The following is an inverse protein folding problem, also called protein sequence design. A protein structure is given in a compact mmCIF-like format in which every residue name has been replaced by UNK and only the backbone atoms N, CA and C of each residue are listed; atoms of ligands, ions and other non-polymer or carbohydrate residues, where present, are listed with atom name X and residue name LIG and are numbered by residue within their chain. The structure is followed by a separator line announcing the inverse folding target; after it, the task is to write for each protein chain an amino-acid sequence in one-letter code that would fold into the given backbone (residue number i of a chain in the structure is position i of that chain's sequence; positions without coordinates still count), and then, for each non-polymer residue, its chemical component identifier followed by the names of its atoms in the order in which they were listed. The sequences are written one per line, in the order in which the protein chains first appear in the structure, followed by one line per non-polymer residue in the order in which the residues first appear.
data_IF_648788695364
#
_entry.id   IF_648788695364
#
_cell.length_a   1.000
_cell.length_b   1.000
_cell.length_c   1.000
_cell.angle_alpha   90.00
_cell.angle_beta   90.00
_cell.angle_gamma   90.00
#
_symmetry.space_group_name_H-M   'P 1'
#
loop_
_entity.id
_entity.type
_entity.pdbx_description
1 polymer ?
#
# COMPACT_ATOMS: atom_id res chain seq x y z
N UNK A 1 5.45 5.39 0.79
CA UNK A 1 4.14 5.82 -0.34
C UNK A 1 3.33 4.29 -0.12
N UNK A 2 3.87 2.80 -0.99
CA UNK A 2 3.22 1.28 -0.31
C UNK A 2 2.00 1.88 0.11
N UNK A 3 2.17 2.05 1.43
CA UNK A 3 0.84 2.21 2.63
C UNK A 3 -0.21 2.91 2.33
N UNK A 4 0.05 3.99 1.71
CA UNK A 4 -0.87 5.07 1.35
C UNK A 4 -1.57 4.52 0.72
N UNK A 5 -0.81 3.85 -0.41
CA UNK A 5 -1.38 3.73 -1.80
C UNK A 5 -2.66 2.20 -1.84
N UNK A 6 -1.84 1.20 -0.49
CA UNK A 6 -3.00 0.62 -0.24
C UNK A 6 -4.20 0.47 0.86
N UNK A 7 -3.39 1.70 1.38
CA UNK A 7 -5.34 1.85 2.14
C UNK A 7 -6.02 2.38 1.93
N UNK A 8 -5.44 3.41 0.34
CA UNK A 8 -6.43 4.14 -0.26
C UNK A 8 -7.10 3.21 -1.32
N UNK A 9 -6.46 2.57 -1.76
CA UNK A 9 -6.77 1.95 -3.59
C UNK A 9 -7.89 0.74 -3.19
N UNK A 10 -7.21 -0.08 -1.60
CA UNK A 10 -7.95 -1.18 -1.66
C UNK A 10 -9.38 -1.26 -1.49
N UNK A 11 -9.58 -0.34 -0.60
CA UNK A 11 -11.16 -0.27 -0.70
C UNK A 11 -11.85 0.16 -1.80
N UNK A 12 -11.47 1.00 -2.30
CA UNK A 12 -11.77 1.59 -3.52
C UNK A 12 -11.75 0.29 -4.72
N UNK A 13 -10.64 -0.57 -4.58
CA UNK A 13 -10.89 -1.86 -6.04
C UNK A 13 -12.10 -3.11 -5.66
N UNK A 14 -12.13 -3.31 -3.79
CA UNK A 14 -13.33 -3.89 -3.41
C UNK A 14 -14.84 -2.87 -3.85
N UNK A 15 -14.86 -1.81 -3.44
CA UNK A 15 -16.18 -0.74 -4.27
C UNK A 15 -16.27 -1.18 -5.66
N UNK A 16 -15.02 -0.95 -6.45
CA UNK A 16 -15.55 -0.29 -7.66
C UNK A 16 -15.55 -1.78 -8.79
N UNK A 17 -14.49 -3.20 -7.98
CA UNK A 17 -14.33 -4.13 -9.02
C UNK A 17 -14.99 -5.03 -8.15
N UNK A 18 -15.23 -5.42 -7.23
CA UNK A 18 -15.99 -6.47 -6.58
C UNK A 18 -17.60 -6.14 -6.42
N UNK A 19 -18.01 -4.69 -6.76
CA UNK A 19 -19.16 -4.49 -6.16
C UNK A 19 -20.15 -4.44 -4.86
N UNK A 20 -18.62 -4.34 -3.92
CA UNK A 20 -19.23 -4.50 -2.31
C UNK A 20 -19.62 -3.01 -1.54
N UNK A 21 -20.80 -2.79 -1.17
CA UNK A 21 -21.09 -1.79 -0.42
C UNK A 21 -19.98 -1.32 0.41
N UNK A 22 -19.93 0.04 0.38
CA UNK A 22 -18.82 1.15 1.57
C UNK A 22 -18.40 0.28 3.18
N UNK A 23 -19.43 -0.67 3.76
CA UNK A 23 -19.34 -1.22 4.96
C UNK A 23 -18.35 -2.33 4.80
N UNK A 24 -18.79 -3.46 3.62
CA UNK A 24 -18.18 -4.15 3.57
C UNK A 24 -16.39 -4.57 2.69
N UNK A 25 -16.33 -3.41 1.84
CA UNK A 25 -15.11 -3.15 1.51
C UNK A 25 -14.20 -2.80 2.96
N UNK A 26 -14.55 -1.81 3.62
CA UNK A 26 -13.90 -1.74 4.98
C UNK A 26 -13.63 -2.59 5.57
N UNK A 27 -14.51 -3.84 5.85
CA UNK A 27 -14.34 -5.43 6.97
C UNK A 27 -13.68 -6.07 5.98
N UNK A 28 -13.00 -5.73 4.83
CA UNK A 28 -12.46 -6.34 3.46
C UNK A 28 -10.92 -6.04 3.59
N UNK A 29 -10.67 -4.63 3.71
CA UNK A 29 -9.39 -3.97 4.55
C UNK A 29 -8.33 -4.33 5.90
N UNK A 30 -9.66 -5.04 6.73
CA UNK A 30 -9.17 -5.11 8.10
C UNK A 30 -7.79 -6.18 8.14
N UNK A 31 -7.82 -7.07 7.20
CA UNK A 31 -6.41 -7.53 7.23
C UNK A 31 -5.69 -7.25 7.03
N UNK A 32 -5.27 -5.99 5.53
CA UNK A 32 -3.81 -5.42 6.18
C UNK A 32 -3.88 -4.47 7.10
N UNK A 33 -5.04 -3.62 7.79
CA UNK A 33 -4.80 -2.73 8.67
C UNK A 33 -4.43 -3.49 10.13
N UNK A 34 -4.63 -4.82 10.85
CA UNK A 34 -4.40 -5.66 11.65
C UNK A 34 -2.75 -6.24 11.23
N UNK A 35 -2.62 -6.77 10.00
CA UNK A 35 -1.33 -7.05 9.97
C UNK A 35 -0.45 -5.73 10.28
N UNK A 36 -0.63 -4.82 9.58
CA UNK A 36 0.19 -3.44 9.69
C UNK A 36 0.27 -2.90 11.22
N UNK A 37 -0.60 -3.46 12.30
CA UNK A 37 -0.51 -2.66 13.84
C UNK A 37 0.23 -3.71 14.62
N UNK A 38 -0.12 -5.33 14.15
CA UNK A 38 0.87 -6.00 14.60
C UNK A 38 2.09 -6.43 14.70
N UNK A 39 2.23 -6.42 13.36
CA UNK A 39 4.11 -6.42 12.66
C UNK A 39 5.18 -5.79 13.60
N UNK A 40 4.51 -4.10 14.01
CA UNK A 40 5.42 -3.67 14.63
C UNK A 40 5.70 -4.26 16.21
N UNK A 41 4.86 -4.76 16.64
CA UNK A 41 4.47 -5.47 18.20
C UNK A 41 5.87 -6.53 18.08
N UNK A 42 5.74 -7.55 17.31
CA UNK A 42 6.68 -8.44 16.46
C UNK A 42 8.19 -8.37 16.55
N UNK A 43 7.83 -6.94 15.62
CA UNK A 43 9.79 -6.62 14.77
C UNK A 43 10.25 -6.20 15.96
N UNK A 44 9.70 -5.54 16.80
CA UNK A 44 10.23 -4.62 18.13
C UNK A 44 10.47 -5.67 19.24
N UNK A 45 9.83 -6.53 20.13
CA UNK A 45 10.40 -7.70 20.47
C UNK A 45 11.51 -8.00 19.70
N UNK A 46 11.21 -9.02 18.61
CA UNK A 46 12.33 -9.55 18.13
C UNK A 46 13.69 -9.17 17.98
N UNK A 47 13.63 -7.48 17.62
CA UNK A 47 15.20 -6.50 17.47
C UNK A 47 15.68 -6.34 19.14
N UNK A 48 14.67 -5.96 19.62
CA UNK A 48 15.53 -6.19 21.16
C UNK A 48 15.81 -7.82 21.48
N UNK A 49 15.64 -8.80 21.41
CA UNK A 49 15.89 -9.70 21.86
C UNK A 49 17.26 -10.48 20.77
N UNK A 50 17.07 -9.88 19.42
CA UNK A 50 18.43 -10.09 18.65
C UNK A 50 19.37 -8.92 18.49
N UNK A 51 19.20 -7.84 19.27
CA UNK A 51 20.11 -6.60 18.80
C UNK A 51 20.08 -6.15 17.84
N UNK A 52 20.21 -6.55 16.12
CA UNK A 52 20.08 -6.17 15.26
C UNK A 52 18.71 -5.87 14.75
N UNK A 53 18.41 -4.72 13.82
CA UNK A 53 17.62 -4.24 13.45
C UNK A 53 17.56 -4.57 11.72
N UNK A 54 18.86 -4.69 10.97
CA UNK A 54 18.86 -5.01 9.80
C UNK A 54 18.61 -5.74 9.13
N UNK A 55 18.15 -7.18 9.78
CA UNK A 55 17.99 -8.69 9.11
C UNK A 55 16.24 -8.31 9.26
N UNK A 56 15.77 -7.74 10.04
CA UNK A 56 14.71 -7.79 10.09
C UNK A 56 14.02 -6.59 8.69
N UNK A 57 14.69 -5.24 8.52
CA UNK A 57 14.74 -4.63 7.22
C UNK A 57 14.23 -5.48 6.01
N UNK A 58 15.23 -6.37 5.89
CA UNK A 58 15.26 -6.73 4.81
C UNK A 58 14.28 -7.66 4.31
N UNK A 59 14.10 -8.70 5.81
CA UNK A 59 12.92 -9.41 5.79
C UNK A 59 11.63 -8.68 5.42
N UNK A 60 11.13 -7.45 6.08
CA UNK A 60 10.39 -7.01 6.08
C UNK A 60 9.93 -5.81 4.61
N UNK A 61 10.99 -5.46 3.90
CA UNK A 61 10.72 -4.95 3.14
C UNK A 61 10.97 -6.02 1.50
N UNK A 62 11.45 -7.42 1.29
CA UNK A 62 11.20 -8.35 0.66
C UNK A 62 9.96 -8.75 0.99
N UNK A 63 9.44 -9.10 2.34
CA UNK A 63 7.48 -9.32 2.51
C UNK A 63 7.02 -8.22 1.95
N UNK A 64 7.09 -6.98 2.16
CA UNK A 64 6.43 -6.07 1.26
C UNK A 64 6.61 -5.42 0.02
N UNK A 65 7.31 -5.77 -1.20
CA UNK A 65 7.96 -6.25 -2.40
C UNK A 65 7.14 -7.21 -2.84
N UNK A 66 6.95 -8.56 -2.20
CA UNK A 66 6.21 -9.40 -2.45
C UNK A 66 5.07 -9.46 -2.55
N UNK A 67 4.37 -9.12 -1.26
CA UNK A 67 2.64 -9.02 -1.10
C UNK A 67 2.45 -7.55 -2.17
N UNK A 68 3.20 -6.79 -2.25
CA UNK A 68 2.73 -5.52 -3.32
C UNK A 68 2.52 -5.71 -4.45
N UNK A 69 3.76 -7.22 -4.88
CA UNK A 69 3.56 -7.86 -6.29
C UNK A 69 1.94 -8.80 -6.51
N UNK A 70 1.89 -9.29 -5.32
CA UNK A 70 0.49 -10.32 -4.85
C UNK A 70 -0.46 -9.40 -5.37
N UNK A 71 -0.71 -8.08 -4.68
CA UNK A 71 -1.72 -7.12 -4.65
C UNK A 71 -2.01 -7.08 -6.05
N UNK A 72 -0.68 -6.58 -6.68
CA UNK A 72 -0.72 -6.09 -8.59
C UNK A 72 -1.54 -7.12 -9.26
N UNK A 73 -1.34 -8.63 -8.58
CA UNK A 73 -2.01 -9.64 -9.33
C UNK A 73 -3.38 -9.86 -9.10
N UNK A 74 -4.04 -8.82 -8.40
CA UNK A 74 -5.30 -9.08 -8.54
C UNK A 74 -6.43 -8.81 -9.33
N UNK A 75 -7.35 -9.58 -9.40
CA UNK A 75 -8.01 -9.62 -10.26
C UNK A 75 -9.93 -9.48 -10.54
N UNK A 76 -10.96 -9.59 -11.31
CA UNK A 76 -12.33 -9.64 -11.04
C UNK A 76 -12.77 -11.45 -10.35
N UNK A 77 -12.06 -12.01 -10.74
CA UNK A 77 -11.97 -13.51 -10.40
C UNK A 77 -11.74 -14.38 -8.80
N UNK A 78 -10.96 -13.17 -8.05
CA UNK A 78 -10.93 -13.75 -6.96
C UNK A 78 -10.99 -14.37 -5.84
N UNK A 79 -10.82 -15.31 -5.35
CA UNK A 79 -11.06 -16.10 -3.87
C UNK A 79 -10.81 -15.36 -2.67
N UNK A 80 -11.73 -15.49 -1.37
CA UNK A 80 -11.64 -14.58 -0.26
C UNK A 80 -10.43 -14.90 -0.12
N UNK A 81 -9.71 -16.13 0.00
CA UNK A 81 -8.31 -16.55 1.09
C UNK A 81 -7.29 -15.54 -0.01
N UNK A 82 -7.19 -15.66 -1.42
CA UNK A 82 -6.41 -14.82 -2.26
C UNK A 82 -5.77 -13.40 -1.57
N UNK A 83 -6.78 -12.94 -2.10
CA UNK A 83 -7.05 -11.40 -0.89
C UNK A 83 -6.72 -10.83 0.10
N UNK A 84 -7.14 -12.11 1.31
CA UNK A 84 -6.50 -11.84 2.85
C UNK A 84 -5.14 -12.29 2.92
N UNK A 85 -4.72 -13.35 2.14
CA UNK A 85 -3.37 -13.41 1.96
C UNK A 85 -2.65 -12.26 1.67
N UNK A 86 -2.59 -11.92 0.64
CA UNK A 86 -1.88 -11.09 -0.22
C UNK A 86 -1.97 -9.74 0.83
N UNK A 87 -3.14 -9.15 1.26
CA UNK A 87 -3.44 -8.24 2.40
C UNK A 87 -2.07 -8.22 3.41
N UNK A 88 -2.15 -9.21 4.13
CA UNK A 88 -1.87 -9.90 5.29
C UNK A 88 -0.08 -10.02 4.85
N UNK A 89 0.20 -10.52 3.94
CA UNK A 89 1.65 -10.36 3.60
C UNK A 89 2.33 -8.65 3.40
N UNK A 90 1.35 -7.98 2.68
CA UNK A 90 2.31 -6.98 2.42
C UNK A 90 1.66 -5.64 3.34
N UNK A 91 0.64 -6.24 4.52
CA UNK A 91 0.41 -5.07 5.58
C UNK A 91 1.47 -5.47 6.70
N UNK A 92 2.03 -6.45 6.96
CA UNK A 92 2.96 -7.10 7.86
C UNK A 92 4.46 -6.99 7.94
N UNK A 93 4.68 -6.65 6.05
CA UNK A 93 5.74 -6.26 5.50
C UNK A 93 6.12 -4.61 5.77
N UNK A 94 5.30 -3.91 5.60
CA UNK A 94 5.16 -2.97 5.60
C UNK A 94 4.99 -1.84 6.70
N UNK A 95 4.37 -2.64 8.20
CA UNK A 95 4.30 -2.53 9.15
C UNK A 95 5.76 -2.54 10.09
N UNK A 96 6.97 -3.80 9.76
CA UNK A 96 8.11 -4.09 10.26
C UNK A 96 8.81 -2.85 10.06
N UNK A 97 9.02 -2.39 7.90
CA UNK A 97 10.14 -1.18 7.71
C UNK A 97 9.39 0.13 8.42
N UNK A 98 8.01 0.38 8.72
CA UNK A 98 7.60 1.41 9.46
C UNK A 98 8.41 1.51 10.68
N UNK A 99 8.12 0.25 11.84
CA UNK A 99 8.68 0.28 12.63
C UNK A 99 9.88 0.69 12.82
N UNK A 100 10.87 -0.04 12.09
CA UNK A 100 11.86 0.25 11.88
C UNK A 100 12.74 1.84 11.91
N UNK A 101 12.32 2.45 10.66
CA UNK A 101 12.69 3.51 10.71
C UNK A 101 12.49 4.46 11.83
N UNK A 102 11.03 4.58 12.37
CA UNK A 102 10.71 5.26 13.96
C UNK A 102 12.17 4.62 14.89
N UNK A 103 12.17 3.82 15.39
CA UNK A 103 12.96 2.96 16.06
C UNK A 103 14.47 3.18 15.99
N UNK A 104 14.72 2.97 14.48
CA UNK A 104 16.58 3.64 14.21
C UNK A 104 16.95 5.10 14.66
N UNK A 105 16.75 5.98 14.09
CA UNK A 105 17.12 7.19 14.40
C UNK A 105 17.22 7.27 16.32
N UNK A 106 16.68 6.89 16.90
CA UNK A 106 16.86 7.56 18.48
C UNK A 106 18.57 6.50 18.66
N UNK A 107 18.92 5.47 18.17
CA UNK A 107 19.73 4.77 17.94
C UNK A 107 21.10 5.27 17.80
N UNK A 108 20.93 6.14 16.91
CA UNK A 108 21.80 6.19 16.07
C UNK A 108 22.47 7.61 16.58
N UNK A 109 21.75 8.25 16.01
CA UNK A 109 21.84 9.46 16.47
C UNK A 109 22.28 10.33 18.10
N UNK A 110 23.17 11.63 17.97
CA UNK A 110 23.35 11.93 19.39
C UNK A 110 22.09 12.91 19.87
N UNK A 111 22.17 13.25 20.93
CA UNK A 111 20.65 14.08 22.05
C UNK A 111 20.37 15.33 20.97
N UNK A 112 21.46 16.19 20.56
CA UNK A 112 21.54 17.31 19.67
C UNK A 112 20.55 17.44 18.46
N UNK A 113 20.97 16.36 17.42
CA UNK A 113 20.61 16.26 16.01
C UNK A 113 19.13 15.01 16.69
N UNK A 114 18.79 14.58 17.75
CA UNK A 114 17.62 13.30 17.59
C UNK A 114 16.58 14.42 17.40
N UNK A 115 15.61 15.43 17.59
CA UNK A 115 14.56 16.69 17.45
C UNK A 115 14.84 16.41 15.87
N UNK A 116 15.58 17.27 15.47
CA UNK A 116 15.59 17.67 13.85
C UNK A 116 15.71 16.11 12.69
N UNK A 117 16.42 15.02 13.38
CA UNK A 117 15.99 14.07 12.65
C UNK A 117 14.92 13.07 12.93
N UNK A 118 13.95 13.21 13.93
CA UNK A 118 13.15 12.59 14.38
C UNK A 118 11.66 13.19 13.47
N UNK A 119 11.85 14.55 13.83
CA UNK A 119 10.89 15.65 12.54
C UNK A 119 10.91 15.39 11.17
N UNK A 120 12.32 15.05 10.70
CA UNK A 120 12.64 14.94 9.20
C UNK A 120 12.13 13.49 9.02
N UNK A 121 11.94 12.50 9.40
CA UNK A 121 11.23 11.12 9.26
C UNK A 121 9.80 11.46 9.77
N UNK A 122 9.54 11.73 10.50
CA UNK A 122 7.47 12.29 10.50
C UNK A 122 7.28 12.81 9.50
N UNK A 123 8.11 13.64 9.10
CA UNK A 123 7.67 14.34 8.15
C UNK A 123 7.81 13.81 6.55
N UNK A 124 8.60 12.34 6.15
CA UNK A 124 8.29 11.69 5.34
C UNK A 124 7.90 10.66 5.49
N UNK A 125 7.19 10.62 6.39
CA UNK A 125 6.43 9.17 6.59
C UNK A 125 4.96 10.14 6.82
N UNK A 126 4.84 11.22 6.41
CA UNK A 126 3.78 11.82 6.46
C UNK A 126 3.13 12.55 5.02
N UNK A 127 4.49 13.00 3.73
CA UNK A 127 4.69 13.14 3.07
C UNK A 127 4.42 12.01 1.79
N UNK A 128 5.01 10.82 1.74
CA UNK A 128 4.87 10.05 1.39
C UNK A 128 4.08 9.39 0.81
N UNK A 129 3.42 8.76 1.75
CA UNK A 129 1.39 8.40 1.79
C UNK A 129 0.41 9.71 0.83
N UNK A 130 0.81 11.33 1.18
CA UNK A 130 0.20 11.75 0.69
C UNK A 130 0.47 12.10 -1.17
N UNK A 131 1.88 12.41 -1.27
CA UNK A 131 2.30 11.86 -2.74
C UNK A 131 2.39 10.54 -3.68
N UNK A 132 2.19 9.63 -2.76
CA UNK A 132 1.59 8.44 -3.63
C UNK A 132 0.09 8.34 -3.89
N UNK A 133 -0.50 9.06 -3.19
CA UNK A 133 -2.12 9.23 -3.47
C UNK A 133 -2.38 9.83 -4.44
N UNK A 134 -1.47 11.05 -4.84
CA UNK A 134 -1.48 11.93 -5.97
C UNK A 134 -0.77 11.61 -7.43
N UNK A 135 -0.25 10.77 -7.19
CA UNK A 135 0.52 10.28 -8.32
C UNK A 135 -0.38 8.75 -8.51
N UNK A 136 -0.87 8.12 -7.66
CA UNK A 136 -1.45 7.07 -8.05
C UNK A 136 -2.71 7.09 -8.71
N UNK A 137 -3.28 8.79 -8.59
CA UNK A 137 -4.80 9.06 -9.00
C UNK A 137 -4.43 9.64 -10.28
N UNK A 138 -3.36 10.36 -10.56
CA UNK A 138 -3.03 10.29 -11.72
C UNK A 138 -3.14 9.50 -12.58
N UNK A 139 -2.48 8.40 -12.21
CA UNK A 139 -2.23 6.93 -13.39
C UNK A 139 -3.27 6.04 -13.38
N UNK A 140 -4.39 5.95 -12.63
CA UNK A 140 -5.52 5.90 -12.05
C UNK A 140 -6.15 6.19 -13.58
N UNK A 141 -6.36 7.68 -13.14
CA UNK A 141 -7.29 8.37 -13.77
C UNK A 141 -6.99 8.40 -15.93
N UNK A 142 -5.00 8.44 -16.11
CA UNK A 142 -5.26 8.13 -17.00
C UNK A 142 -5.32 6.94 -17.60
N UNK A 143 -5.48 6.06 -17.10
CA UNK A 143 -5.57 4.36 -17.77
C UNK A 143 -7.14 3.93 -17.41
N UNK A 144 -7.64 4.82 -17.08
CA UNK A 144 -9.04 4.96 -17.27
C UNK A 144 -9.64 5.33 -17.80
N UNK A 145 -9.30 6.77 -18.32
CA UNK A 145 -9.65 7.30 -19.63
C UNK A 145 -9.46 6.94 -20.21
N UNK A 146 -8.10 6.22 -20.74
CA UNK A 146 -7.63 5.51 -22.09
C UNK A 146 -8.75 4.03 -21.92
N UNK A 147 -8.87 3.70 -21.08
CA UNK A 147 -10.09 2.41 -20.91
C UNK A 147 -11.49 2.64 -21.86
N UNK A 148 -11.61 3.58 -20.49
CA UNK A 148 -13.76 3.74 -21.10
C UNK A 148 -13.38 4.89 -22.41
N UNK A 149 -12.59 5.64 -22.89
CA UNK A 149 -12.56 5.94 -23.99
C UNK A 149 -12.76 4.87 -25.61
N UNK A 150 -12.41 3.62 -25.00
CA UNK A 150 -12.93 2.88 -26.33
C UNK A 150 -14.21 2.37 -25.98
N UNK A 151 -15.13 2.49 -25.06
CA UNK A 151 -16.34 2.47 -24.78
C UNK A 151 -17.53 3.02 -25.60
N UNK A 152 -18.26 3.00 -26.24
CA UNK A 152 -19.18 3.84 -27.14
C UNK A 152 -20.45 4.10 -25.88
N UNK A 153 -20.63 5.31 -25.61
CA UNK A 153 -21.74 5.34 -25.17
C UNK A 153 -21.56 5.91 -23.46
N UNK A 154 -20.78 5.77 -22.81
CA UNK A 154 -20.33 5.82 -21.56
C UNK A 154 -19.76 7.75 -20.83
N UNK A 155 -20.52 8.47 -20.28
CA UNK A 155 -19.40 9.33 -19.89
C UNK A 155 -18.03 9.42 -19.08
N UNK A 156 -17.55 9.48 -19.87
CA UNK A 156 -16.12 9.47 -18.57
C UNK A 156 -16.01 10.16 -17.45
N UNK A 157 -16.66 11.44 -17.65
CA UNK A 157 -16.50 12.56 -16.75
C UNK A 157 -17.71 12.21 -15.80
N UNK A 158 -18.59 12.13 -16.17
CA UNK A 158 -19.14 11.66 -14.92
C UNK A 158 -19.00 10.17 -13.81
N UNK A 159 -18.37 9.29 -15.07
CA UNK A 159 -18.31 7.88 -13.96
C UNK A 159 -16.57 8.37 -13.42
N UNK A 160 -16.33 9.45 -13.62
CA UNK A 160 -14.63 9.45 -12.98
C UNK A 160 -14.78 10.59 -11.64
N UNK A 161 -15.97 11.48 -11.85
CA UNK A 161 -16.25 12.38 -10.78
C UNK A 161 -17.72 11.79 -9.77
N UNK A 162 -18.58 10.99 -10.01
CA UNK A 162 -19.25 10.10 -9.02
C UNK A 162 -18.80 9.09 -8.70
N UNK A 163 -17.25 8.37 -9.25
CA UNK A 163 -16.49 7.54 -9.11
C UNK A 163 -17.49 5.88 -8.82
N UNK A 164 -17.23 4.91 -8.29
CA UNK A 164 -17.86 3.61 -8.70
C UNK A 164 -18.55 3.06 -7.75
N UNK A 165 -19.15 3.85 -7.10
CA UNK A 165 -20.47 3.64 -5.86
C UNK A 165 -21.52 3.35 -6.32
N UNK A 166 -22.03 4.03 -7.64
CA UNK A 166 -23.22 3.96 -8.42
C UNK A 166 -23.09 3.36 -9.99
N UNK A 167 -21.89 2.80 -9.89
CA UNK A 167 -21.59 2.11 -11.39
C UNK A 167 -22.63 1.08 -12.76
N UNK A 168 -23.98 0.66 -10.99
CA UNK A 168 -24.74 -0.37 -12.00
C UNK A 168 -26.39 0.73 -12.04
N UNK A 169 -25.98 1.87 -11.45
CA UNK A 169 -27.19 3.06 -12.09
C UNK A 169 -26.78 3.95 -13.07
N UNK A 170 -25.59 4.23 -13.25
CA UNK A 170 -25.37 4.89 -14.23
C UNK A 170 -24.53 4.51 -15.81
N UNK A 171 -24.22 2.91 -15.58
CA UNK A 171 -23.91 2.38 -16.83
C UNK A 171 -24.86 1.33 -17.12
N UNK A 172 -25.45 1.11 -18.31
CA UNK A 172 -26.61 0.45 -19.09
C UNK A 172 -25.89 -1.37 -18.57
N UNK A 173 -26.53 -2.38 -18.12
CA UNK A 173 -26.46 -3.42 -18.02
C UNK A 173 -25.23 -3.80 -18.61
N UNK A 174 -25.20 -3.87 -19.91
CA UNK A 174 -24.75 -4.33 -21.31
C UNK A 174 -22.87 -3.75 -21.03
N UNK A 175 -22.67 -2.61 -20.54
CA UNK A 175 -21.68 -1.75 -20.29
C UNK A 175 -21.02 -2.55 -18.93
N UNK A 176 -21.63 -2.42 -17.88
CA UNK A 176 -21.28 -2.35 -16.59
C UNK A 176 -19.44 -3.40 -16.53
N UNK A 177 -19.70 -4.48 -17.00
CA UNK A 177 -18.58 -5.53 -17.29
C UNK A 177 -17.33 -4.98 -18.12
N UNK A 178 -17.48 -4.24 -18.74
CA UNK A 178 -16.39 -3.75 -19.62
C UNK A 178 -15.89 -2.32 -18.66
N UNK A 179 -16.15 -1.58 -18.26
CA UNK A 179 -16.22 -0.58 -17.02
C UNK A 179 -15.75 -0.97 -15.99
N UNK A 180 -16.09 -2.00 -15.05
CA UNK A 180 -15.66 -3.20 -13.87
C UNK A 180 -13.84 -3.08 -14.62
N UNK A 181 -13.95 -4.14 -15.68
CA UNK A 181 -12.37 -4.36 -16.29
C UNK A 181 -11.59 -3.03 -16.54
N UNK A 182 -12.00 -1.92 -16.72
CA UNK A 182 -11.41 -0.60 -17.30
C UNK A 182 -10.94 -0.26 -15.73
N UNK A 183 -11.84 -0.22 -14.67
CA UNK A 183 -11.35 -0.04 -13.02
C UNK A 183 -10.16 -1.09 -12.71
N UNK A 184 -10.60 -1.85 -13.12
CA UNK A 184 -9.73 -2.93 -12.67
C UNK A 184 -7.81 -2.88 -12.99
N UNK A 185 -8.01 -2.91 -14.22
CA UNK A 185 -6.82 -2.60 -15.20
C UNK A 185 -6.15 -1.35 -14.64
N UNK A 186 -6.47 0.25 -14.25
CA UNK A 186 -6.07 1.31 -14.20
C UNK A 186 -5.72 1.10 -12.88
N UNK A 187 -6.78 0.42 -11.37
CA UNK A 187 -6.11 0.27 -10.47
C UNK A 187 -5.01 -0.51 -10.22
N UNK A 188 -4.76 -1.75 -11.15
CA UNK A 188 -3.85 -2.47 -10.69
C UNK A 188 -2.34 -1.88 -11.28
N UNK A 189 -2.63 -1.02 -12.04
CA UNK A 189 -1.45 -0.25 -12.41
C UNK A 189 -0.69 0.39 -11.72
N UNK A 190 -2.43 1.64 -11.00
CA UNK A 190 -1.45 2.16 -9.84
C UNK A 190 -0.49 1.57 -8.87
N UNK A 191 -1.28 0.00 -8.58
CA UNK A 191 -0.65 -0.47 -8.01
C UNK A 191 0.92 -0.60 -8.37
N UNK A 192 1.08 -0.72 -9.40
CA UNK A 192 2.32 -0.95 -9.75
C UNK A 192 3.68 0.11 -8.88
N UNK A 193 2.83 1.38 -8.64
CA UNK A 193 3.59 2.00 -7.91
C UNK A 193 4.20 2.06 -6.44
N UNK A 194 3.34 0.87 -5.98
CA UNK A 194 3.62 0.63 -4.51
C UNK A 194 5.01 -0.75 -4.47
N UNK A 195 5.00 -1.67 -5.88
CA UNK A 195 5.54 -2.33 -5.97
C UNK A 195 7.55 -1.77 -6.16
N UNK A 196 7.18 -0.62 -6.85
CA UNK A 196 8.74 0.26 -7.50
C UNK A 196 8.80 0.87 -6.23
N UNK A 197 8.11 1.28 -4.89
CA UNK A 197 8.15 2.35 -4.15
C UNK A 197 8.92 0.91 -2.56
N UNK A 198 8.54 -0.43 -2.57
CA UNK A 198 8.95 -1.07 -1.83
C UNK A 198 10.52 -1.67 -2.33
N UNK A 199 10.65 -2.13 -3.61
CA UNK A 199 12.27 -2.06 -4.33
C UNK A 199 12.78 -1.51 -4.11
N UNK A 200 12.77 -0.19 -4.24
CA UNK A 200 13.43 1.41 -3.49
C UNK A 200 14.06 0.86 -2.50
N UNK A 201 12.91 0.52 -1.36
CA UNK A 201 13.30 0.40 0.42
C UNK A 201 14.06 -0.78 0.21
N UNK A 202 13.56 -1.79 -0.67
CA UNK A 202 14.69 -3.00 -0.37
C UNK A 202 15.97 -2.43 -0.78
N UNK A 203 16.04 -1.89 -2.03
CA UNK A 203 17.72 -1.38 -2.50
C UNK A 203 18.25 -0.52 -1.40
N UNK A 204 17.71 0.13 -0.65
CA UNK A 204 18.16 1.43 0.11
C UNK A 204 18.21 0.88 1.42
N UNK A 205 17.54 -0.27 2.03
CA UNK A 205 17.92 -1.02 2.99
C UNK A 205 19.34 -1.85 3.05
N UNK A 206 19.61 -2.43 1.65
CA UNK A 206 21.12 -3.18 1.52
C UNK A 206 22.50 -1.63 2.08
N UNK A 207 22.25 -0.69 1.86
CA UNK A 207 23.02 0.11 2.18
C UNK A 207 23.14 0.62 3.59
N UNK A 208 22.41 0.22 4.49
CA UNK A 208 21.99 0.44 5.95
C UNK A 208 23.39 -0.22 6.67
N UNK A 209 23.83 1.15 8.21
CA UNK A 209 24.68 -0.03 8.42
C UNK A 209 24.41 -0.73 9.99
N UNK A 210 25.61 -1.58 10.26
CA UNK A 210 24.93 -2.89 11.07
C UNK A 210 25.39 -2.21 12.53
N UNK A 211 24.22 -1.75 13.17
CA UNK A 211 24.37 -0.93 14.56
C UNK A 211 23.86 -1.80 15.24
N UNK A 212 24.58 -2.46 16.50
CA UNK A 212 24.26 -3.43 17.48
C UNK A 212 23.45 -2.55 18.51
N UNK A 213 21.97 -2.62 18.80
CA UNK A 213 21.42 -2.19 19.57
C UNK A 213 21.58 -2.34 21.25
N UNK A 214 22.49 -3.22 21.42
CA UNK A 214 23.02 -3.88 22.77
C UNK A 214 24.43 -3.25 23.47
N UNK A 215 24.48 -2.52 22.41
CA UNK A 215 25.85 -1.62 23.09
C UNK A 215 25.61 -0.50 24.08
N UNK A 216 24.46 0.00 23.62
CA UNK A 216 24.00 1.35 23.76
C UNK A 216 23.07 1.88 25.24
N UNK A 217 22.65 0.31 25.20
CA UNK A 217 22.16 0.03 26.62
C UNK A 217 22.81 -0.34 28.07
#
# INVERSE_FOLDING_TARGET
MAIGLHVYYLPFYFQSVLGTTAQQSGIRTLPYLMALLISPMISGSLITLVGYYVPFMWAGSMLLTIGSGLIFTLGTRNIAGQWIGYQFLAGFGAGICRQIAFSAVPLVLEKDDLATASALVAFCNSLGPTLAIGIGQSIFTNFFVQQVSLLPGVDVLTVVNEGAYNLSALVPPPLLEPVRQAFDYALTRAFALSIASAATALCSSLAMEWINVREKH
#
